data_IF_233545108563
#
_entry.id   IF_233545108563
#
_cell.length_a   1.000
_cell.length_b   1.000
_cell.length_c   1.000
_cell.angle_alpha   90.00
_cell.angle_beta   90.00
_cell.angle_gamma   90.00
#
_symmetry.space_group_name_H-M   'P 1'
#
loop_
_entity.id
_entity.type
_entity.pdbx_description
1 polymer ?
#
# COMPACT_ATOMS: atom_id res chain seq x y z
N UNK A 1 6.34 9.99 27.77
CA UNK A 1 5.14 10.35 27.68
C UNK A 1 4.48 9.68 26.65
N UNK A 2 3.56 9.14 26.64
CA UNK A 2 2.65 7.87 26.51
C UNK A 2 2.23 8.40 24.65
N UNK A 3 3.01 7.80 23.70
CA UNK A 3 2.48 7.64 21.96
C UNK A 3 1.14 6.98 21.86
N UNK A 4 0.00 8.22 22.07
CA UNK A 4 -1.04 7.12 21.85
C UNK A 4 -1.91 6.84 20.07
N UNK A 5 -0.75 5.65 20.03
CA UNK A 5 -1.26 5.56 18.26
C UNK A 5 -2.51 5.02 17.98
N UNK A 6 -3.16 6.08 17.36
CA UNK A 6 -4.57 5.52 16.39
C UNK A 6 -4.31 4.91 14.90
N UNK A 7 -4.81 3.45 14.99
CA UNK A 7 -4.48 2.59 13.76
C UNK A 7 -5.53 2.90 12.98
N UNK A 8 -5.56 3.57 11.78
CA UNK A 8 -6.81 3.38 10.99
C UNK A 8 -6.14 2.11 9.79
N UNK A 9 -7.13 1.44 9.73
CA UNK A 9 -6.92 0.29 8.98
C UNK A 9 -8.41 0.51 7.45
N UNK A 10 -7.71 0.44 6.61
CA UNK A 10 -8.61 0.41 5.24
C UNK A 10 -7.83 -0.83 4.19
N UNK A 11 -9.20 -1.51 3.19
CA UNK A 11 -8.74 -2.59 2.75
C UNK A 11 -9.25 -1.80 1.13
N UNK A 12 -8.26 -1.96 0.42
CA UNK A 12 -8.60 -1.83 -0.97
C UNK A 12 -8.61 -3.48 -1.86
N UNK A 13 -9.72 -3.60 -2.62
CA UNK A 13 -9.94 -4.82 -3.21
C UNK A 13 -8.67 -4.75 -4.08
N UNK A 14 -8.14 -5.91 -4.88
CA UNK A 14 -7.25 -5.89 -5.98
C UNK A 14 -7.77 -5.62 -7.06
N UNK A 15 -7.55 -5.14 -8.17
CA UNK A 15 -7.73 -4.58 -9.23
C UNK A 15 -6.61 -4.89 -10.20
N UNK A 16 -6.62 -4.90 -11.50
CA UNK A 16 -5.54 -5.13 -12.75
C UNK A 16 -5.48 -3.98 -13.35
N UNK A 17 -6.13 -2.89 -13.32
CA UNK A 17 -6.18 -1.25 -13.08
C UNK A 17 -5.49 -0.44 -12.31
N UNK A 18 -5.06 0.43 -12.29
CA UNK A 18 -4.67 1.26 -11.37
C UNK A 18 -5.59 1.63 -10.23
N UNK A 19 -5.30 1.78 -9.19
CA UNK A 19 -6.11 2.62 -7.87
C UNK A 19 -5.63 3.40 -7.23
N UNK A 20 -6.21 3.81 -6.73
CA UNK A 20 -5.92 4.98 -4.69
C UNK A 20 -5.64 4.18 -4.34
N UNK A 21 -4.30 3.60 -3.58
CA UNK A 21 -4.22 2.75 -2.12
C UNK A 21 -4.05 4.04 -0.98
N UNK A 22 -3.53 5.39 -1.07
CA UNK A 22 -3.64 6.17 -0.24
C UNK A 22 -3.64 7.58 -0.80
N UNK A 23 -4.18 8.85 -0.46
CA UNK A 23 -4.59 9.28 -1.15
C UNK A 23 -2.74 10.34 -0.41
N UNK A 24 -2.95 11.86 -0.83
CA UNK A 24 -1.64 12.32 -0.52
C UNK A 24 -2.18 12.96 1.16
N UNK A 25 -1.12 12.84 1.60
CA UNK A 25 -1.03 13.51 3.46
C UNK A 25 0.34 14.13 3.66
N UNK A 26 -0.14 15.36 4.08
CA UNK A 26 1.05 15.93 4.80
C UNK A 26 1.64 16.10 5.82
N UNK A 27 0.76 15.19 6.68
CA UNK A 27 1.15 15.16 8.37
C UNK A 27 1.56 12.82 7.88
N UNK A 28 1.52 12.40 7.43
CA UNK A 28 2.00 11.07 7.21
C UNK A 28 3.11 10.83 8.12
N UNK A 29 3.08 9.78 9.09
CA UNK A 29 4.34 9.44 9.72
C UNK A 29 4.56 8.33 9.20
N UNK A 30 3.68 7.27 9.29
CA UNK A 30 3.92 5.86 8.96
C UNK A 30 2.84 5.39 8.32
N UNK A 31 2.61 4.30 7.00
CA UNK A 31 1.81 3.56 6.60
C UNK A 31 2.83 2.13 6.14
N UNK A 32 1.65 1.22 6.55
CA UNK A 32 2.11 0.07 6.09
C UNK A 32 0.95 -0.61 5.19
N UNK A 33 1.32 -1.59 3.67
CA UNK A 33 0.89 -1.98 2.96
C UNK A 33 1.23 -3.88 3.00
N UNK A 34 -0.10 -3.95 3.24
CA UNK A 34 0.23 -5.75 3.16
C UNK A 34 -0.51 -5.80 1.70
N UNK A 35 -0.16 -6.61 1.50
CA UNK A 35 -0.89 -7.34 0.76
C UNK A 35 -1.33 -8.86 0.70
N UNK A 36 -2.36 -8.73 1.21
CA UNK A 36 -3.75 -10.06 1.48
C UNK A 36 -4.01 -10.38 -0.27
N UNK A 37 -3.45 -11.08 -1.10
CA UNK A 37 -3.58 -11.64 -2.23
C UNK A 37 -2.56 -12.94 -2.98
N UNK A 38 -3.26 -13.01 -3.71
CA UNK A 38 -2.14 -14.27 -4.71
C UNK A 38 -2.03 -14.02 -5.78
N UNK A 39 -2.02 -12.50 -6.01
CA UNK A 39 -1.01 -11.63 -7.20
C UNK A 39 -0.23 -10.70 -6.62
N UNK A 40 0.44 -10.56 -7.39
CA UNK A 40 2.02 -9.13 -7.49
C UNK A 40 0.76 -8.04 -7.08
N UNK A 41 1.36 -7.19 -6.34
CA UNK A 41 0.81 -5.93 -6.52
C UNK A 41 1.91 -4.88 -6.36
N UNK A 42 1.91 -4.32 -7.05
CA UNK A 42 2.92 -2.70 -7.92
C UNK A 42 2.57 -1.95 -7.39
N UNK A 43 3.35 -1.09 -6.76
CA UNK A 43 2.99 0.20 -5.66
C UNK A 43 3.93 0.99 -6.54
N UNK A 44 2.96 2.12 -6.92
CA UNK A 44 3.23 2.96 -7.74
C UNK A 44 3.20 4.60 -6.47
N UNK A 45 4.90 5.65 -5.92
CA UNK A 45 4.70 6.53 -5.63
C UNK A 45 4.45 7.72 -6.28
N UNK A 46 3.53 8.05 -6.49
CA UNK A 46 3.07 9.18 -7.38
C UNK A 46 1.48 9.52 -7.55
N UNK A 47 1.41 10.12 -8.87
CA UNK A 47 0.01 10.46 -9.19
C UNK A 47 -0.24 9.89 -11.07
N UNK A 48 0.53 8.92 -10.99
CA UNK A 48 0.57 8.06 -12.56
C UNK A 48 -0.12 7.07 -12.15
N UNK A 49 0.06 6.14 -13.60
CA UNK A 49 -0.95 4.48 -13.61
C UNK A 49 0.00 3.60 -12.81
N UNK A 50 -0.31 2.95 -11.79
CA UNK A 50 0.66 1.85 -11.36
C UNK A 50 0.23 0.74 -12.35
N UNK A 51 1.64 -0.05 -12.89
CA UNK A 51 1.11 -1.30 -13.89
C UNK A 51 2.63 -2.15 -13.68
N UNK A 52 2.05 -3.02 -14.07
CA UNK A 52 3.82 -4.23 -14.26
C UNK A 52 5.00 -3.36 -14.75
N UNK A 53 5.17 -2.23 -15.74
CA UNK A 53 5.80 -1.38 -15.90
C UNK A 53 6.07 0.07 -15.62
N UNK A 54 5.37 0.30 -14.54
CA UNK A 54 5.74 1.26 -14.22
C UNK A 54 4.96 1.45 -12.66
N UNK A 55 5.86 1.53 -12.05
CA UNK A 55 6.15 0.72 -10.36
C UNK A 55 7.15 1.38 -9.67
N UNK A 56 7.13 1.86 -8.15
CA UNK A 56 8.05 2.01 -7.63
C UNK A 56 8.46 0.70 -6.30
N UNK A 57 7.66 -0.26 -6.28
CA UNK A 57 8.08 -0.95 -5.35
C UNK A 57 6.80 -1.93 -5.61
N UNK A 58 7.68 -3.15 -5.57
CA UNK A 58 6.91 -4.43 -5.89
C UNK A 58 6.46 -5.59 -4.29
N UNK A 59 5.03 -5.61 -4.14
CA UNK A 59 4.56 -6.59 -2.88
C UNK A 59 4.71 -7.84 -4.09
N UNK A 60 4.93 -8.78 -3.08
CA UNK A 60 4.28 -9.75 -3.69
C UNK A 60 3.43 -10.49 -2.80
N UNK A 61 3.07 -11.35 -3.86
CA UNK A 61 1.53 -12.27 -3.26
C UNK A 61 1.36 -12.35 -1.58
N UNK A 62 0.88 -12.71 -0.67
CA UNK A 62 0.66 -13.47 0.57
C UNK A 62 1.66 -14.45 0.23
N UNK A 63 2.41 -14.51 1.20
CA UNK A 63 2.95 -15.76 1.34
C UNK A 63 2.91 -16.22 2.58
N UNK A 64 2.81 -17.63 2.84
CA UNK A 64 2.12 -18.28 4.45
C UNK A 64 3.32 -18.50 5.66
N UNK A 65 4.60 -17.28 5.26
CA UNK A 65 5.73 -17.52 5.96
C UNK A 65 5.78 -16.35 6.77
N UNK A 66 6.06 -14.96 6.15
CA UNK A 66 6.09 -14.02 7.10
C UNK A 66 5.73 -13.04 5.93
N UNK A 67 3.83 -12.26 5.83
CA UNK A 67 3.41 -11.18 4.98
C UNK A 67 4.67 -10.13 5.03
N UNK A 68 4.74 -10.01 3.39
CA UNK A 68 6.05 -8.98 2.87
C UNK A 68 5.27 -8.21 3.34
N UNK A 69 5.33 -7.10 3.92
CA UNK A 69 4.76 -5.94 4.18
C UNK A 69 5.66 -4.98 3.47
N UNK A 70 4.78 -3.91 2.44
CA UNK A 70 6.19 -2.78 2.29
C UNK A 70 5.45 -0.91 2.93
N UNK A 71 6.35 -0.93 3.60
CA UNK A 71 6.32 0.31 4.07
C UNK A 71 6.58 1.95 3.47
N UNK A 72 5.20 2.29 3.35
CA UNK A 72 5.51 3.99 2.77
C UNK A 72 6.76 4.77 3.31
N UNK A 73 7.44 5.31 2.88
CA UNK A 73 8.68 6.07 3.59
C UNK A 73 7.96 7.05 4.35
N UNK A 74 8.57 7.67 5.07
CA UNK A 74 8.00 8.44 6.12
C UNK A 74 8.39 10.37 5.48
N UNK A 75 9.19 10.00 4.45
CA UNK A 75 9.35 11.10 3.48
C UNK A 75 8.21 11.41 2.81
N UNK A 76 7.71 10.41 1.90
CA UNK A 76 6.48 10.41 0.93
C UNK A 76 5.20 10.95 1.70
N UNK A 77 4.84 11.81 1.06
CA UNK A 77 3.57 13.24 1.22
C UNK A 77 2.53 12.74 0.26
N UNK A 78 3.12 12.17 -0.19
CA UNK A 78 2.17 11.96 -2.26
C UNK A 78 1.32 10.84 -1.70
N UNK A 79 0.34 11.01 -2.96
CA UNK A 79 -0.63 9.96 -3.26
C UNK A 79 0.64 8.17 -3.27
N UNK A 80 0.05 7.00 -3.00
CA UNK A 80 -0.11 6.16 -3.74
C UNK A 80 -0.65 5.15 -4.26
N UNK A 81 -0.36 5.36 -5.21
CA UNK A 81 -1.19 4.05 -7.02
C UNK A 81 -0.86 2.65 -6.48
N UNK A 82 -1.86 1.58 -6.70
CA UNK A 82 -1.76 0.41 -6.59
C UNK A 82 -2.42 -0.33 -8.04
N UNK A 83 -1.71 -1.14 -8.51
CA UNK A 83 -2.32 -2.29 -9.66
C UNK A 83 -1.76 -3.70 -9.32
N UNK A 84 -2.67 -5.07 -9.47
CA UNK A 84 -2.14 -6.03 -9.32
C UNK A 84 -2.51 -6.78 -10.59
N UNK A 85 -1.34 -7.72 -10.61
CA UNK A 85 -1.10 -8.91 -11.57
C UNK A 85 -2.30 -9.48 -11.90
N UNK A 86 -3.34 -9.73 -11.16
CA UNK A 86 -4.72 -10.61 -11.18
C UNK A 86 -5.57 -9.83 -10.43
N UNK A 87 -6.97 -9.65 -10.40
CA UNK A 87 -8.25 -9.04 -9.62
C UNK A 87 -8.45 -10.12 -8.57
N UNK A 88 -7.66 -10.41 -7.19
CA UNK A 88 -7.97 -11.54 -6.29
C UNK A 88 -7.43 -11.07 -5.09
N UNK A 89 -8.67 -11.05 -3.93
CA UNK A 89 -7.97 -10.08 -2.85
C UNK A 89 -8.14 -8.76 -2.86
N UNK A 90 -6.91 -8.23 -1.38
CA UNK A 90 -6.77 -7.09 -1.37
C UNK A 90 -5.65 -6.15 -0.90
N UNK A 91 -5.61 -5.57 -0.69
CA UNK A 91 -4.05 -4.63 0.13
C UNK A 91 -5.13 -4.33 1.49
N UNK A 92 -4.05 -4.43 2.49
CA UNK A 92 -5.04 -3.94 3.99
C UNK A 92 -3.58 -2.92 4.25
N UNK A 93 -4.14 -1.63 4.54
CA UNK A 93 -3.46 -0.65 5.18
C UNK A 93 -3.31 -0.39 6.03
N UNK A 94 -2.37 -0.14 6.69
CA UNK A 94 -2.67 0.20 8.55
C UNK A 94 -1.95 1.74 8.25
N UNK A 95 -2.52 2.52 9.37
CA UNK A 95 -1.66 3.88 9.09
C UNK A 95 -1.76 4.14 10.49
N UNK A 96 -0.21 4.70 10.82
CA UNK A 96 0.05 5.15 12.35
C UNK A 96 0.34 6.85 11.97
N UNK A 97 -0.88 7.31 13.52
CA UNK A 97 -0.95 8.27 13.84
C UNK A 97 -0.28 8.87 15.11
N UNK A 98 0.00 9.81 15.82
CA UNK A 98 0.92 9.95 17.06
C UNK A 98 -0.34 11.18 18.03
#
# INVERSE_FOLDING_TARGET
>A
MAKTSLATASSIAASTTSVELLAQNVSRLEDTIANDSTATLYVLEGTGTASSTNFTYLVPPKSDEFGLNYYVASEWLGPVQGAWSAANGAARITRRST
#
